data_IF_215161025115
#
_entry.id   IF_215161025115
#
_cell.length_a   1.000
_cell.length_b   1.000
_cell.length_c   1.000
_cell.angle_alpha   90.00
_cell.angle_beta   90.00
_cell.angle_gamma   90.00
#
_symmetry.space_group_name_H-M   'P 1'
#
loop_
_entity.id
_entity.type
_entity.pdbx_description
1 polymer ?
#
# COMPACT_ATOMS: atom_id res chain seq x y z
N UNK A 1 27.41 -17.61 25.87
CA UNK A 1 26.03 -18.22 25.73
C UNK A 1 24.95 -17.28 25.67
N UNK A 2 24.88 -16.67 25.82
CA UNK A 2 24.17 -15.45 25.77
C UNK A 2 23.97 -14.80 24.58
N UNK A 3 24.96 -14.64 23.81
CA UNK A 3 25.31 -13.80 22.54
C UNK A 3 24.71 -14.30 21.46
N UNK A 4 24.59 -15.99 21.22
CA UNK A 4 23.83 -16.61 20.47
C UNK A 4 21.93 -16.42 20.25
N UNK A 5 21.83 -16.24 21.94
CA UNK A 5 20.32 -16.42 22.16
C UNK A 5 19.78 -15.35 21.58
N UNK A 6 20.31 -13.86 22.12
CA UNK A 6 20.26 -12.24 21.09
C UNK A 6 20.11 -12.63 19.73
N UNK A 7 21.37 -13.12 19.08
CA UNK A 7 20.89 -13.50 17.60
C UNK A 7 19.87 -14.05 16.90
N UNK A 8 19.71 -14.92 17.59
CA UNK A 8 18.04 -15.99 17.48
C UNK A 8 16.77 -14.73 17.37
N UNK A 9 17.26 -14.18 18.58
CA UNK A 9 16.04 -13.56 18.88
C UNK A 9 15.30 -12.42 18.23
N UNK A 10 16.68 -11.82 17.70
CA UNK A 10 16.68 -10.63 16.06
C UNK A 10 16.69 -10.98 14.99
N UNK A 11 17.55 -12.46 14.95
CA UNK A 11 17.06 -13.05 13.18
C UNK A 11 15.16 -13.45 13.27
N UNK A 12 14.57 -13.77 14.37
CA UNK A 12 13.20 -13.96 14.86
C UNK A 12 12.36 -12.67 14.68
N UNK A 13 12.82 -11.82 14.81
CA UNK A 13 12.60 -10.12 14.65
C UNK A 13 12.51 -9.89 13.36
N UNK A 14 13.51 -10.02 12.43
CA UNK A 14 13.67 -9.31 11.55
C UNK A 14 12.81 -10.08 10.47
N UNK A 15 12.39 -11.26 10.58
CA UNK A 15 11.98 -12.13 10.03
C UNK A 15 10.26 -11.94 9.94
N UNK A 16 9.86 -11.35 10.55
CA UNK A 16 8.67 -10.79 11.29
C UNK A 16 8.08 -9.24 10.29
N UNK A 17 9.19 -8.77 10.36
CA UNK A 17 8.89 -7.24 10.11
C UNK A 17 9.03 -6.99 8.53
N UNK A 18 10.01 -8.12 7.31
CA UNK A 18 9.69 -8.55 5.99
C UNK A 18 8.89 -8.97 5.71
N UNK A 19 8.08 -10.22 6.42
CA UNK A 19 6.58 -10.10 6.34
C UNK A 19 5.65 -9.11 6.50
N UNK A 20 5.59 -8.18 7.14
CA UNK A 20 5.26 -7.20 7.07
C UNK A 20 5.13 -5.94 5.49
N UNK A 21 6.34 -6.10 5.24
CA UNK A 21 6.90 -5.23 4.47
C UNK A 21 6.43 -5.81 2.86
N UNK A 22 6.30 -7.41 2.85
CA UNK A 22 5.63 -7.99 1.84
C UNK A 22 3.91 -8.09 1.48
N UNK A 23 3.44 -7.74 2.92
CA UNK A 23 2.10 -7.69 2.85
C UNK A 23 1.59 -6.22 2.55
N UNK A 24 2.42 -5.22 2.92
CA UNK A 24 1.48 -3.71 2.75
C UNK A 24 2.19 -3.53 0.99
N UNK A 25 3.12 -4.07 0.36
CA UNK A 25 3.78 -4.15 -1.11
C UNK A 25 2.75 -4.58 -2.03
N UNK A 26 1.62 -6.08 -1.02
CA UNK A 26 0.85 -7.15 -2.19
C UNK A 26 -0.40 -6.10 -1.82
N UNK A 27 -0.94 -5.09 -0.91
CA UNK A 27 -2.52 -4.78 -1.11
C UNK A 27 -1.84 -3.21 -1.70
N UNK A 28 -0.81 -2.38 -1.87
CA UNK A 28 -0.55 -1.20 -2.53
C UNK A 28 -0.84 -2.12 -3.97
N UNK A 29 -0.11 -3.11 -4.65
CA UNK A 29 -0.35 -3.39 -5.82
C UNK A 29 -1.51 -3.44 -6.34
N UNK A 30 -2.50 -4.21 -5.58
CA UNK A 30 -4.34 -4.65 -5.68
C UNK A 30 -4.96 -3.24 -5.25
N UNK A 31 -4.45 -2.07 -4.77
CA UNK A 31 -5.09 -1.07 -5.33
C UNK A 31 -4.96 0.05 -6.18
N UNK A 32 -3.96 -0.12 -6.59
CA UNK A 32 -3.07 0.65 -7.60
C UNK A 32 -3.74 -0.22 -9.10
N UNK A 33 -3.91 -1.40 -9.30
CA UNK A 33 -4.69 -2.55 -9.93
C UNK A 33 -6.05 -2.09 -10.32
N UNK A 34 -6.76 -1.77 -9.30
CA UNK A 34 -8.02 -1.51 -9.85
C UNK A 34 -8.53 0.16 -9.69
N UNK A 35 -8.41 1.10 -10.99
CA UNK A 35 -9.17 2.12 -10.70
C UNK A 35 -10.71 2.29 -10.34
N UNK A 36 -11.37 3.19 -10.08
CA UNK A 36 -12.36 3.51 -9.79
C UNK A 36 -13.00 4.57 -10.84
N UNK A 37 -14.01 4.52 -11.86
CA UNK A 37 -14.54 5.44 -12.40
C UNK A 37 -16.22 5.87 -11.99
N UNK A 38 -15.75 7.40 -11.80
CA UNK A 38 -17.64 7.70 -11.15
C UNK A 38 -17.79 8.75 -12.35
N UNK A 39 -19.44 8.32 -12.64
CA UNK A 39 -19.93 9.36 -13.97
C UNK A 39 -20.61 10.18 -12.53
N UNK A 40 -20.90 11.51 -12.52
CA UNK A 40 -21.39 12.29 -12.65
C UNK A 40 -22.01 13.31 -13.60
N UNK A 41 -23.56 13.17 -13.32
CA UNK A 41 -24.25 14.43 -14.41
C UNK A 41 -24.25 15.89 -13.84
N UNK A 42 -24.29 16.70 -14.33
CA UNK A 42 -23.76 17.85 -14.11
C UNK A 42 -25.12 18.71 -14.19
N UNK A 43 -25.53 18.56 -13.16
CA UNK A 43 -27.09 19.47 -12.73
C UNK A 43 -27.16 21.11 -13.85
N UNK A 44 -26.20 21.54 -13.69
CA UNK A 44 -26.27 23.07 -14.52
C UNK A 44 -26.45 23.00 -16.00
N UNK A 45 -25.47 22.00 -16.73
CA UNK A 45 -25.50 21.53 -17.94
C UNK A 45 -26.05 20.64 -18.71
N UNK A 46 -26.43 19.68 -17.86
CA UNK A 46 -26.61 17.96 -18.38
C UNK A 46 -25.11 17.24 -19.06
N UNK A 47 -24.14 17.80 -18.56
CA UNK A 47 -23.01 17.39 -19.63
C UNK A 47 -22.65 15.89 -18.42
N UNK A 48 -22.15 14.98 -18.84
CA UNK A 48 -21.50 13.61 -18.07
C UNK A 48 -20.55 13.85 -18.08
N UNK A 49 -20.07 14.09 -16.77
CA UNK A 49 -18.75 14.03 -16.16
C UNK A 49 -18.03 12.62 -15.50
N UNK A 50 -17.11 12.35 -16.54
CA UNK A 50 -16.24 11.21 -15.74
C UNK A 50 -15.03 11.34 -14.99
N UNK A 51 -15.12 10.90 -13.84
CA UNK A 51 -13.86 10.84 -13.03
C UNK A 51 -13.39 9.55 -12.94
N UNK A 52 -12.06 9.42 -13.20
CA UNK A 52 -11.07 7.92 -13.40
C UNK A 52 -10.46 8.12 -11.83
N UNK A 53 -10.46 7.77 -10.43
CA UNK A 53 -10.25 7.66 -9.51
C UNK A 53 -8.87 6.53 -9.77
N UNK A 54 -7.65 6.98 -9.41
CA UNK A 54 -6.41 6.12 -8.98
C UNK A 54 -5.99 6.67 -7.47
N UNK A 55 -5.63 5.47 -6.86
CA UNK A 55 -4.62 5.72 -5.92
C UNK A 55 -3.29 6.37 -6.16
N UNK A 56 -2.76 6.66 -4.87
CA UNK A 56 -0.98 6.76 -4.86
C UNK A 56 -0.67 6.78 -3.75
N UNK A 57 0.45 6.07 -3.77
CA UNK A 57 1.14 5.94 -2.41
C UNK A 57 2.47 6.23 -2.40
N UNK A 58 3.24 7.03 -1.44
CA UNK A 58 4.15 7.69 -1.47
C UNK A 58 4.93 7.10 0.12
N UNK A 59 5.75 6.55 -0.37
CA UNK A 59 6.38 5.66 0.98
C UNK A 59 7.72 6.28 1.18
N UNK A 60 7.84 7.07 2.27
CA UNK A 60 8.74 8.18 2.49
C UNK A 60 9.88 7.43 3.18
N UNK A 61 10.92 6.41 2.65
CA UNK A 61 11.83 6.20 2.52
C UNK A 61 12.54 6.90 3.91
N UNK A 62 12.63 6.55 4.93
CA UNK A 62 13.88 7.27 5.97
C UNK A 62 15.01 6.54 5.95
N UNK A 63 16.04 7.21 5.27
CA UNK A 63 17.81 6.59 4.98
C UNK A 63 18.28 6.68 6.48
#
# INVERSE_FOLDING_TARGET
>A
MDEEKLKKSLEMLDKRLDNIDSVVTALVERVMRQPATIEVTCPKCGSVIQILLTCSIKTASKG
#
